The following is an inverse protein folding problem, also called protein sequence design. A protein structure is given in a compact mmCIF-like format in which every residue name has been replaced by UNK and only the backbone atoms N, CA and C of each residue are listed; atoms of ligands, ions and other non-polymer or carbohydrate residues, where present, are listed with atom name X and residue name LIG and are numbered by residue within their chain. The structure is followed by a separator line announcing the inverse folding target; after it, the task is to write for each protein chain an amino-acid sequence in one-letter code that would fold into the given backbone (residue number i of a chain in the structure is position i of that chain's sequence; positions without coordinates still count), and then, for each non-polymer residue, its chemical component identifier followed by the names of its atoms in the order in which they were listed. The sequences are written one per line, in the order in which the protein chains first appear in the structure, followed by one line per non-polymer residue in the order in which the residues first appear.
data_IF_867124310425
#
_entry.id   IF_867124310425
#
_cell.length_a   1.000
_cell.length_b   1.000
_cell.length_c   1.000
_cell.angle_alpha   90.00
_cell.angle_beta   90.00
_cell.angle_gamma   90.00
#
_symmetry.space_group_name_H-M   'P 1'
#
loop_
_entity.id
_entity.type
_entity.pdbx_description
1 polymer ?
#
# COMPACT_ATOMS: atom_id res chain seq x y z
N UNK A 1 -17.99 -8.47 2.11
CA UNK A 1 -17.46 -7.46 2.98
C UNK A 1 -16.07 -7.38 2.57
N UNK A 2 -15.44 -8.38 2.03
CA UNK A 2 -13.98 -8.94 1.54
C UNK A 2 -13.82 -7.95 0.36
N UNK A 3 -14.47 -7.52 -0.51
CA UNK A 3 -14.35 -7.00 -1.82
C UNK A 3 -15.32 -5.36 -1.68
N UNK A 4 -15.71 -5.49 0.28
CA UNK A 4 -16.29 -3.67 -0.19
C UNK A 4 -14.75 -2.54 -0.27
N UNK A 5 -15.14 -1.56 -1.08
CA UNK A 5 -14.23 -0.53 -1.42
C UNK A 5 -14.22 0.35 -0.16
N UNK A 6 -12.37 0.70 0.27
CA UNK A 6 -12.29 1.29 1.35
C UNK A 6 -11.90 2.81 0.88
N UNK A 7 -11.59 2.78 -0.44
CA UNK A 7 -11.35 4.47 -1.50
C UNK A 7 -11.30 4.21 -2.51
N UNK A 8 -11.59 5.34 -3.31
CA UNK A 8 -11.53 5.41 -4.60
C UNK A 8 -10.52 7.32 -4.99
N UNK A 9 -9.75 6.58 -6.09
CA UNK A 9 -9.41 8.09 -6.36
C UNK A 9 -9.02 7.63 -8.06
N UNK A 10 -9.37 9.14 -8.87
CA UNK A 10 -8.91 9.22 -9.79
C UNK A 10 -7.36 9.53 -10.27
N UNK A 11 -6.72 9.02 -11.40
CA UNK A 11 -5.88 9.34 -12.19
C UNK A 11 -5.85 10.22 -12.30
N UNK A 12 -4.47 11.80 -12.07
CA UNK A 12 -4.33 12.99 -12.65
C UNK A 12 -4.38 12.77 -13.84
N UNK A 13 -4.12 12.07 -14.99
CA UNK A 13 -4.46 12.16 -16.24
C UNK A 13 -6.31 12.08 -16.83
N UNK A 14 -6.90 11.58 -15.69
CA UNK A 14 -8.29 11.40 -15.85
C UNK A 14 -8.98 10.39 -16.45
N UNK A 15 -7.58 9.10 -16.60
CA UNK A 15 -7.87 8.24 -17.75
C UNK A 15 -8.43 6.39 -16.89
N UNK A 16 -7.91 6.79 -15.66
CA UNK A 16 -8.07 5.56 -14.54
C UNK A 16 -8.81 6.38 -13.30
N UNK A 17 -9.26 5.05 -12.88
CA UNK A 17 -9.73 5.24 -11.75
C UNK A 17 -9.20 4.19 -10.87
N UNK A 18 -8.78 4.31 -9.48
CA UNK A 18 -8.15 3.47 -8.54
C UNK A 18 -9.03 3.02 -7.20
N UNK A 19 -9.05 1.55 -7.35
CA UNK A 19 -10.10 1.30 -6.08
C UNK A 19 -9.20 0.55 -4.76
N UNK A 20 -9.39 0.70 -3.76
CA UNK A 20 -8.79 -0.38 -2.51
C UNK A 20 -9.93 -0.90 -2.28
N UNK A 21 -9.91 -2.14 -1.86
CA UNK A 21 -10.34 -3.33 -0.90
C UNK A 21 -10.05 -3.76 0.11
N UNK A 22 -10.21 -4.58 1.19
CA UNK A 22 -9.39 -5.34 1.91
C UNK A 22 -8.04 -5.99 1.59
N UNK A 23 -8.24 -6.65 0.48
CA UNK A 23 -7.57 -7.58 0.13
C UNK A 23 -6.31 -7.02 -1.00
N UNK A 24 -6.70 -6.19 -1.93
CA UNK A 24 -6.52 -5.50 -3.16
C UNK A 24 -6.71 -3.87 -4.09
N UNK A 25 -5.44 -3.87 -4.76
CA UNK A 25 -6.31 -2.45 -4.87
C UNK A 25 -6.06 -2.43 -6.61
N UNK A 26 -7.03 -1.99 -7.24
CA UNK A 26 -7.13 -2.28 -8.50
C UNK A 26 -7.34 -0.91 -9.87
N UNK A 27 -7.46 -0.89 -10.80
CA UNK A 27 -7.32 0.15 -11.64
C UNK A 27 -7.90 -0.35 -12.85
N UNK A 28 -8.87 0.59 -12.94
CA UNK A 28 -9.81 0.67 -14.68
C UNK A 28 -9.47 1.65 -14.80
N UNK A 29 -9.42 1.00 -16.20
CA UNK A 29 -9.84 2.16 -17.23
C UNK A 29 -11.08 2.53 -17.53
N UNK A 30 -11.32 3.77 -17.66
CA UNK A 30 -12.76 4.41 -17.39
C UNK A 30 -13.61 4.17 -19.03
N UNK A 31 -12.32 4.12 -20.22
CA UNK A 31 -13.16 3.87 -21.62
C UNK A 31 -13.14 1.81 -21.37
N UNK A 32 -12.97 1.24 -20.31
CA UNK A 32 -13.38 -0.34 -20.36
C UNK A 32 -13.24 -0.51 -19.27
N UNK A 33 -14.82 -0.55 -18.62
CA UNK A 33 -15.13 -0.42 -17.62
C UNK A 33 -15.44 -1.87 -16.81
N UNK A 34 -15.60 -2.36 -18.02
CA UNK A 34 -16.08 -4.26 -18.13
C UNK A 34 -15.15 -5.43 -16.87
N UNK A 35 -13.88 -4.80 -16.52
CA UNK A 35 -12.86 -5.04 -15.73
C UNK A 35 -12.12 -4.61 -15.20
N UNK A 36 -10.64 -4.35 -14.13
CA UNK A 36 -9.92 -3.74 -14.02
C UNK A 36 -8.85 -4.32 -14.72
N UNK A 37 -7.93 -3.17 -15.16
CA UNK A 37 -7.32 -3.58 -16.12
C UNK A 37 -5.60 -4.21 -15.86
N UNK A 38 -5.51 -3.80 -14.48
CA UNK A 38 -4.81 -4.03 -13.37
C UNK A 38 -4.94 -4.63 -11.81
N UNK A 39 -4.67 -5.95 -11.14
CA UNK A 39 -4.82 -5.93 -10.00
C UNK A 39 -3.73 -6.42 -9.06
N UNK A 40 -3.41 -5.24 -8.22
CA UNK A 40 -2.42 -5.51 -6.95
C UNK A 40 -2.96 -6.19 -5.55
N UNK A 41 -2.07 -7.40 -5.18
CA UNK A 41 -2.47 -8.13 -4.31
C UNK A 41 -1.72 -7.83 -2.95
N UNK A 42 -2.16 -6.94 -2.17
CA UNK A 42 -2.06 -6.21 -0.74
C UNK A 42 -2.01 -7.27 0.42
N UNK A 43 -2.94 -8.11 0.58
CA UNK A 43 -3.43 -8.72 1.64
C UNK A 43 -3.57 -10.16 1.53
N UNK A 44 -3.19 -11.02 0.18
CA UNK A 44 -3.17 -11.88 0.14
C UNK A 44 -2.97 -12.91 1.14
N UNK A 45 -1.81 -12.96 1.85
CA UNK A 45 -1.41 -13.61 2.71
C UNK A 45 -2.49 -13.71 3.83
N UNK A 46 -3.68 -12.73 3.98
CA UNK A 46 -4.16 -12.91 5.49
C UNK A 46 -5.89 -13.48 4.50
N UNK A 47 -5.84 -13.85 3.22
CA UNK A 47 -7.20 -14.80 2.79
C UNK A 47 -7.53 -15.88 3.65
N UNK A 48 -6.75 -16.76 4.37
CA UNK A 48 -7.39 -17.73 5.25
C UNK A 48 -7.44 -17.45 6.62
N UNK A 49 -7.10 -15.99 6.65
CA UNK A 49 -7.26 -15.87 8.15
C UNK A 49 -8.54 -14.53 8.26
N UNK A 50 -9.33 -14.78 7.06
CA UNK A 50 -10.54 -13.98 7.20
C UNK A 50 -11.72 -13.83 7.83
N UNK A 51 -11.89 -15.27 8.82
CA UNK A 51 -13.14 -15.13 9.68
C UNK A 51 -12.21 -14.97 10.82
N UNK A 52 -11.19 -15.09 11.16
CA UNK A 52 -10.24 -14.70 12.50
C UNK A 52 -10.85 -13.05 12.43
N UNK A 53 -10.54 -12.18 11.53
CA UNK A 53 -10.29 -10.83 10.81
C UNK A 53 -11.21 -10.20 11.49
N UNK A 54 -12.34 -10.82 10.81
CA UNK A 54 -13.97 -10.66 11.27
C UNK A 54 -14.96 -10.80 12.17
N UNK A 55 -14.13 -11.37 12.91
CA UNK A 55 -14.29 -11.58 14.41
C UNK A 55 -13.70 -10.72 15.03
N UNK A 56 -12.57 -10.17 14.72
CA UNK A 56 -11.69 -8.76 15.51
C UNK A 56 -12.01 -7.98 14.65
N UNK A 57 -12.92 -7.73 14.34
CA UNK A 57 -13.33 -6.40 13.53
C UNK A 57 -11.76 -5.93 12.47
N UNK A 58 -10.87 -6.47 12.28
CA UNK A 58 -9.70 -6.04 11.60
C UNK A 58 -10.28 -5.90 9.91
N UNK A 59 -11.28 -6.86 9.26
CA UNK A 59 -12.04 -6.72 8.15
C UNK A 59 -12.30 -5.51 7.57
N UNK A 60 -13.07 -4.86 8.62
CA UNK A 60 -13.40 -3.50 8.28
C UNK A 60 -12.35 -1.79 8.18
N UNK A 61 -11.34 -2.67 8.47
CA UNK A 61 -10.49 -1.40 8.55
C UNK A 61 -10.63 -0.63 7.21
N UNK A 62 -10.17 0.12 6.68
CA UNK A 62 -10.83 1.43 5.85
C UNK A 62 -8.95 1.85 5.44
N UNK A 63 -8.49 1.28 4.80
CA UNK A 63 -6.93 1.63 3.83
C UNK A 63 -7.19 2.20 2.65
N UNK A 64 -6.93 3.80 2.48
CA UNK A 64 -6.70 4.60 1.63
C UNK A 64 -5.73 4.48 0.53
N UNK A 65 -5.76 4.70 -0.31
CA UNK A 65 -4.30 4.39 -1.54
C UNK A 65 -4.15 5.76 -2.32
N UNK A 66 -3.45 6.24 -2.92
CA UNK A 66 -2.88 7.17 -3.64
C UNK A 66 -1.98 6.63 -5.15
N UNK A 67 -2.21 7.69 -5.84
CA UNK A 67 -1.52 7.89 -7.37
C UNK A 67 -0.34 8.88 -6.78
N UNK A 68 0.67 8.72 -7.60
CA UNK A 68 1.81 9.61 -7.61
C UNK A 68 1.87 10.68 -8.71
N UNK A 69 2.15 11.66 -8.85
CA UNK A 69 2.29 13.00 -9.32
C UNK A 69 2.27 12.78 -11.44
N UNK A 70 2.48 11.28 -11.18
CA UNK A 70 3.09 11.60 -13.38
C UNK A 70 1.76 9.94 -13.16
N UNK A 71 1.16 9.62 -11.97
CA UNK A 71 0.27 8.01 -12.29
C UNK A 71 1.00 7.14 -12.98
N UNK A 72 2.79 7.20 -12.27
CA UNK A 72 3.05 5.96 -12.48
C UNK A 72 2.92 4.97 -11.64
N UNK A 73 3.57 5.17 -10.07
CA UNK A 73 2.95 4.28 -9.42
C UNK A 73 1.41 4.58 -7.97
N UNK A 74 1.44 3.56 -7.70
CA UNK A 74 0.69 3.50 -6.69
C UNK A 74 1.07 3.06 -5.24
N UNK A 75 0.24 3.62 -4.43
CA UNK A 75 0.75 3.31 -3.22
C UNK A 75 -0.41 3.23 -2.09
N UNK A 76 -0.40 2.36 -1.10
CA UNK A 76 -1.42 1.98 -0.24
C UNK A 76 -1.21 1.55 1.34
N UNK A 77 -1.57 1.76 2.05
CA UNK A 77 -0.93 1.35 3.54
C UNK A 77 -1.54 0.17 4.00
N UNK A 78 -0.92 -0.76 4.88
CA UNK A 78 -1.10 -2.04 5.55
C UNK A 78 -1.11 -2.19 7.03
N UNK A 79 -0.53 -3.33 7.35
CA UNK A 79 -0.60 -3.49 9.21
C UNK A 79 0.85 -3.68 9.48
N UNK A 80 1.35 -3.27 10.66
CA UNK A 80 2.64 -3.53 10.83
C UNK A 80 3.50 -2.33 10.81
N UNK A 81 2.82 -1.01 10.39
CA UNK A 81 2.91 -0.20 9.49
C UNK A 81 3.77 0.00 8.85
N UNK A 82 3.44 -1.41 7.50
CA UNK A 82 3.95 -1.50 5.87
C UNK A 82 2.95 -0.60 5.67
N UNK A 83 3.93 0.00 4.65
CA UNK A 83 3.24 0.58 3.46
C UNK A 83 3.55 -0.05 1.78
N UNK A 84 3.07 -0.07 0.82
CA UNK A 84 2.99 -0.75 -0.43
C UNK A 84 3.13 0.00 -1.71
N UNK A 85 4.40 -0.13 -2.16
CA UNK A 85 4.09 0.59 -3.66
C UNK A 85 4.39 -0.29 -5.10
N UNK A 86 3.51 0.37 -5.77
CA UNK A 86 3.12 -0.87 -7.06
C UNK A 86 3.86 0.27 -8.12
N UNK A 87 4.67 -0.03 -8.55
CA UNK A 87 5.27 0.70 -10.11
C UNK A 87 4.55 -0.20 -11.29
N UNK A 88 3.53 0.45 -12.20
CA UNK A 88 2.69 0.28 -13.28
C UNK A 88 3.27 -0.01 -14.49
N UNK A 89 4.41 0.54 -14.54
CA UNK A 89 5.75 0.55 -15.91
C UNK A 89 6.25 -0.59 -15.82
N UNK A 90 6.88 -1.08 -14.74
CA UNK A 90 7.84 -2.04 -14.40
C UNK A 90 7.62 -2.86 -13.57
N UNK A 91 5.71 -3.51 -12.73
CA UNK A 91 5.06 -4.34 -12.58
C UNK A 91 6.45 -4.83 -11.30
N UNK A 92 6.91 -3.63 -10.75
CA UNK A 92 7.67 -4.16 -9.27
C UNK A 92 7.02 -3.46 -8.12
N UNK A 93 6.56 -4.43 -7.06
CA UNK A 93 6.14 -4.01 -5.65
C UNK A 93 7.41 -3.48 -5.05
N UNK A 94 7.20 -2.31 -3.68
CA UNK A 94 8.40 -2.93 -3.22
C UNK A 94 6.94 -2.45 -1.81
N UNK A 95 7.85 -3.03 -0.38
CA UNK A 95 6.75 -3.00 0.98
C UNK A 95 8.23 -2.02 1.82
N UNK A 96 7.11 -0.99 2.26
CA UNK A 96 8.18 -0.56 3.23
C UNK A 96 7.53 0.18 4.29
N UNK A 97 8.58 0.15 5.45
CA UNK A 97 8.03 0.03 6.93
C UNK A 97 8.62 1.31 7.58
N UNK A 98 7.80 2.20 8.22
CA UNK A 98 7.45 3.43 8.58
C UNK A 98 7.67 3.06 10.20
N UNK A 99 9.26 3.33 10.94
CA UNK A 99 9.40 3.04 11.80
C UNK A 99 10.35 4.32 12.55
N UNK A 100 10.23 4.59 13.81
CA UNK A 100 11.41 5.55 14.45
C UNK A 100 12.57 4.96 14.02
N UNK A 101 13.18 3.55 14.39
CA UNK A 101 14.85 3.37 13.73
C UNK A 101 15.56 3.57 13.16
N UNK A 102 14.30 4.08 11.45
CA UNK A 102 14.70 4.48 10.39
C UNK A 102 14.63 5.68 10.41
N UNK A 103 14.62 6.54 11.25
CA UNK A 103 14.24 7.95 11.10
C UNK A 103 15.30 8.55 11.22
N UNK A 104 16.69 8.47 10.85
CA UNK A 104 17.30 9.55 10.19
C UNK A 104 17.31 10.67 9.11
N UNK A 105 16.70 11.68 9.79
CA UNK A 105 16.14 12.55 8.78
C UNK A 105 16.57 12.94 7.04
N UNK A 106 17.42 12.34 7.06
CA UNK A 106 18.67 12.16 5.43
C UNK A 106 18.48 10.43 4.51
N UNK A 107 17.65 9.97 5.12
CA UNK A 107 18.04 8.69 4.32
C UNK A 107 17.52 8.52 3.34
N UNK A 108 17.81 8.30 1.81
CA UNK A 108 16.71 7.73 0.34
C UNK A 108 16.18 6.76 1.18
N UNK A 109 14.75 6.49 0.75
CA UNK A 109 14.09 4.77 1.21
C UNK A 109 14.75 4.34 0.25
N UNK A 110 15.51 3.42 1.01
CA UNK A 110 15.86 2.30 0.36
C UNK A 110 14.63 0.99 0.74
N UNK A 111 14.08 0.80 -0.10
CA UNK A 111 12.89 -0.26 -0.51
C UNK A 111 13.77 -1.68 0.38
N UNK A 112 13.27 -2.03 1.98
CA UNK A 112 13.69 -3.10 2.51
C UNK A 112 12.93 -4.06 1.79
N UNK A 113 13.44 -4.94 0.89
CA UNK A 113 12.64 -6.27 -0.36
C UNK A 113 12.22 -7.09 1.14
N UNK A 114 10.96 -7.15 1.60
CA UNK A 114 9.96 -7.84 2.34
C UNK A 114 9.83 -9.28 1.42
N UNK A 115 9.36 -9.22 0.44
CA UNK A 115 9.04 -10.12 -0.38
C UNK A 115 9.35 -10.17 -1.74
N UNK A 116 10.39 -10.69 -2.27
CA UNK A 116 10.45 -11.24 -3.98
C UNK A 116 10.14 -12.35 -4.28
N UNK A 117 9.09 -12.78 -5.10
CA UNK A 117 8.30 -14.01 -5.60
C UNK A 117 9.76 -14.70 -6.23
N UNK A 118 9.98 -15.57 -5.59
CA UNK A 118 11.49 -17.27 -6.04
C UNK A 118 12.28 -17.18 -4.98
N UNK A 119 11.98 -18.25 -4.48
CA UNK A 119 12.68 -19.37 -3.91
C UNK A 119 12.65 -19.23 -2.41
N UNK A 120 12.18 -19.83 -1.25
CA UNK A 120 11.99 -19.77 0.33
C UNK A 120 13.13 -19.35 0.84
N UNK A 121 13.44 -18.14 1.55
CA UNK A 121 14.37 -17.77 2.31
C UNK A 121 13.69 -16.87 3.14
N UNK A 122 13.59 -17.26 4.62
CA UNK A 122 13.70 -16.80 6.06
C UNK A 122 12.97 -15.58 6.65
N UNK A 123 13.06 -14.51 5.27
CA UNK A 123 11.90 -13.53 5.74
C UNK A 123 10.54 -13.31 5.09
N UNK A 124 9.64 -14.82 5.60
CA UNK A 124 8.27 -14.38 4.78
C UNK A 124 7.64 -14.00 6.67
N UNK A 125 7.22 -12.79 6.57
CA UNK A 125 6.00 -12.64 7.72
C UNK A 125 5.08 -13.37 7.99
N UNK A 126 5.40 -14.24 8.94
CA UNK A 126 4.14 -14.81 9.68
C UNK A 126 3.34 -14.06 9.69
N UNK A 127 1.83 -14.70 9.32
CA UNK A 127 0.65 -13.92 9.41
C UNK A 127 0.38 -14.26 11.21
N UNK A 128 0.83 -14.79 11.74
CA UNK A 128 0.69 -14.75 13.53
C UNK A 128 1.68 -13.87 14.02
N UNK A 129 2.65 -13.03 13.34
CA UNK A 129 3.53 -12.15 13.91
C UNK A 129 3.20 -10.71 13.62
N UNK A 130 1.92 -10.63 13.07
CA UNK A 130 1.23 -9.36 12.41
C UNK A 130 1.14 -8.55 13.59
N UNK A 131 1.08 -7.42 13.91
CA UNK A 131 0.47 -7.01 15.14
C UNK A 131 -0.42 -5.41 13.97
N UNK A 132 -1.78 -6.01 14.12
CA UNK A 132 -3.07 -5.46 13.53
C UNK A 132 -3.18 -3.59 14.11
N UNK A 133 -2.66 -3.77 15.71
CA UNK A 133 -3.13 -2.57 15.73
C UNK A 133 -1.83 -1.70 15.12
N UNK A 134 -0.76 -1.91 14.52
CA UNK A 134 -0.03 -1.13 13.50
C UNK A 134 -0.52 -1.14 12.64
N UNK A 135 -0.94 -0.13 12.06
CA UNK A 135 -1.58 -0.03 10.76
C UNK A 135 -1.61 1.75 10.27
N UNK A 136 -1.49 1.81 9.03
CA UNK A 136 -1.52 2.76 7.96
C UNK A 136 -2.75 2.61 7.15
N UNK A 137 -3.75 3.48 7.96
CA UNK A 137 -4.49 3.43 6.88
C UNK A 137 -4.67 4.75 5.81
N UNK A 138 -3.97 5.99 6.17
CA UNK A 138 -4.25 7.30 5.94
C UNK A 138 -2.66 7.32 4.90
N UNK A 139 -2.48 8.14 3.71
CA UNK A 139 -1.33 8.12 2.69
C UNK A 139 -1.75 8.79 1.86
N UNK A 140 -0.70 10.08 1.40
CA UNK A 140 -0.80 10.85 0.54
C UNK A 140 0.85 10.89 -0.11
N UNK A 141 0.57 10.77 -1.27
CA UNK A 141 1.42 11.51 -2.18
C UNK A 141 1.30 13.10 -2.89
N UNK A 142 2.35 13.63 -2.52
CA UNK A 142 2.21 15.00 -3.42
C UNK A 142 2.36 15.18 -5.00
N UNK A 143 1.38 15.97 -5.40
CA UNK A 143 0.96 16.06 -6.81
C UNK A 143 1.87 16.13 -7.78
N UNK A 144 2.99 17.13 -7.15
CA UNK A 144 3.99 17.24 -8.57
C UNK A 144 5.89 16.84 -7.68
N UNK A 145 5.39 17.23 -6.16
CA UNK A 145 6.77 16.40 -5.87
C UNK A 145 7.27 14.49 -5.51
N UNK A 146 8.12 13.94 -5.30
CA UNK A 146 7.87 13.39 -4.86
C UNK A 146 8.34 13.11 -2.99
N UNK A 147 7.54 13.67 -2.87
CA UNK A 147 6.91 13.65 -1.33
C UNK A 147 6.12 12.93 -0.98
N UNK A 148 5.88 11.96 -0.18
CA UNK A 148 4.67 10.77 0.71
C UNK A 148 4.85 11.30 2.24
N UNK A 149 3.29 11.21 2.77
CA UNK A 149 2.99 11.26 3.96
C UNK A 149 2.27 10.07 4.39
N UNK A 150 2.55 9.27 5.55
CA UNK A 150 1.89 7.94 5.91
C UNK A 150 1.92 8.39 7.72
N UNK A 151 0.25 8.08 8.02
CA UNK A 151 0.06 8.11 9.18
C UNK A 151 0.17 6.77 10.01
N UNK A 152 0.55 6.84 10.61
CA UNK A 152 0.47 5.51 11.58
C UNK A 152 -0.36 5.70 12.79
N UNK A 153 -0.50 4.71 13.49
CA UNK A 153 -1.26 5.13 14.90
C UNK A 153 -0.87 6.54 15.82
N UNK A 154 0.18 6.83 16.38
CA UNK A 154 0.25 8.01 16.77
C UNK A 154 1.72 9.09 16.43
N UNK A 155 1.92 8.62 15.23
CA UNK A 155 3.07 9.49 13.94
C UNK A 155 2.59 9.57 12.78
N UNK A 156 2.83 10.53 11.99
CA UNK A 156 2.88 11.09 10.93
C UNK A 156 4.25 10.73 10.20
N UNK A 157 4.66 10.88 9.30
CA UNK A 157 5.87 10.24 8.83
C UNK A 157 6.06 11.08 7.12
N UNK A 158 6.78 11.91 7.13
CA UNK A 158 7.01 12.00 5.92
C UNK A 158 8.63 12.06 5.06
N UNK A 159 8.32 11.18 3.84
CA UNK A 159 9.46 10.94 3.05
C UNK A 159 9.49 11.82 2.09
N UNK A 160 10.68 12.10 1.68
CA UNK A 160 11.37 12.54 0.44
C UNK A 160 12.54 12.77 -0.23
N UNK A 161 12.53 12.35 -1.68
CA UNK A 161 13.68 12.08 -2.31
C UNK A 161 14.68 13.03 -1.50
N UNK A 162 15.73 12.64 -1.68
CA UNK A 162 17.04 13.92 -2.11
C UNK A 162 17.15 14.46 -3.21
N UNK A 163 16.74 15.63 -3.44
CA UNK A 163 17.45 16.01 -4.26
C UNK A 163 18.97 16.56 -4.66
N UNK A 164 19.45 15.78 -5.47
CA UNK A 164 21.31 15.80 -5.64
C UNK A 164 20.87 17.18 -6.32
#
# INVERSE_FOLDING_TARGET
IISSISDVKFSHNGRYMMTRDYLSVKIWDLNMENRPVETYQVHEYLRSKLCSLYENDCIFDKFECCWNGNDSVVMTGSYNNFFRMFDRGQRRDATLEASRENSKPLQVLKPRKVCTGGKRKKDEISVDSLDFNKKILHTAWHPQDNIIAVATINNLYIFQDKVN
#
